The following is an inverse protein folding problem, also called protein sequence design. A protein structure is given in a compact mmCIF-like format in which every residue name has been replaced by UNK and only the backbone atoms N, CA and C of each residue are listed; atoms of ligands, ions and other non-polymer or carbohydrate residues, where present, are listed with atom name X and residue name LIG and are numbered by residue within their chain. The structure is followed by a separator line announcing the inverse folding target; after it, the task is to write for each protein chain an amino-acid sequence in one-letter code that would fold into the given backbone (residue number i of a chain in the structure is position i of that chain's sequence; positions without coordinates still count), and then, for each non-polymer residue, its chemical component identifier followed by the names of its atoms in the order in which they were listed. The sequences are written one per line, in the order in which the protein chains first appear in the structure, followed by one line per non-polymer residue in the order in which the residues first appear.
data_IF_934485349602
#
_entry.id   IF_934485349602
#
_cell.length_a   1.000
_cell.length_b   1.000
_cell.length_c   1.000
_cell.angle_alpha   90.00
_cell.angle_beta   90.00
_cell.angle_gamma   90.00
#
_symmetry.space_group_name_H-M   'P 1'
#
loop_
_entity.id
_entity.type
_entity.pdbx_description
1 polymer ?
#
# COMPACT_ATOMS: atom_id res chain seq x y z
N UNK A 1 -106.82 -7.45 -10.14
CA UNK A 1 -105.66 -7.87 -10.25
C UNK A 1 -105.65 -8.61 -8.64
N UNK A 2 -104.53 -8.98 -8.28
CA UNK A 2 -103.93 -9.70 -7.13
C UNK A 2 -102.92 -9.00 -6.83
N UNK A 3 -102.09 -8.18 -6.54
CA UNK A 3 -100.25 -8.12 -6.54
C UNK A 3 -99.99 -9.23 -5.16
N UNK A 4 -98.56 -9.89 -5.96
CA UNK A 4 -97.58 -10.73 -4.45
C UNK A 4 -96.49 -10.66 -5.37
N UNK A 5 -95.53 -10.58 -4.31
CA UNK A 5 -94.14 -10.19 -4.01
C UNK A 5 -93.44 -8.41 -3.99
N UNK A 6 -92.83 -8.11 -4.85
CA UNK A 6 -92.16 -7.03 -5.12
C UNK A 6 -93.24 -5.83 -5.05
N UNK A 7 -94.42 -6.14 -5.43
CA UNK A 7 -95.51 -5.28 -6.12
C UNK A 7 -96.80 -5.10 -5.35
N UNK A 8 -97.73 -4.15 -4.87
CA UNK A 8 -98.82 -4.16 -4.74
C UNK A 8 -99.60 -3.67 -5.19
N UNK A 9 -101.17 -3.91 -5.16
CA UNK A 9 -102.08 -3.29 -6.77
C UNK A 9 -103.11 -2.63 -5.54
N UNK A 10 -103.30 -1.29 -6.15
CA UNK A 10 -104.48 -0.79 -5.05
C UNK A 10 -106.12 -1.39 -5.25
N UNK A 11 -106.99 -0.19 -4.87
CA UNK A 11 -107.96 -0.56 -5.48
C UNK A 11 -108.63 -0.11 -6.82
N UNK A 12 -109.21 -1.17 -7.31
CA UNK A 12 -109.77 -0.38 -8.81
C UNK A 12 -110.29 1.11 -8.78
N UNK A 13 -109.91 1.80 -9.57
CA UNK A 13 -110.52 3.47 -9.68
C UNK A 13 -111.05 2.92 -11.53
N UNK A 14 -112.17 3.95 -11.68
CA UNK A 14 -113.01 4.35 -12.77
C UNK A 14 -112.57 5.51 -13.59
N UNK A 15 -111.80 5.32 -14.48
CA UNK A 15 -111.08 6.36 -15.26
C UNK A 15 -112.40 6.71 -15.97
N UNK A 16 -111.87 8.36 -16.43
CA UNK A 16 -112.80 9.08 -17.29
C UNK A 16 -113.72 8.82 -18.38
N UNK A 17 -113.45 7.58 -18.87
CA UNK A 17 -114.28 6.91 -20.10
C UNK A 17 -114.68 5.24 -19.44
N UNK A 18 -114.93 5.19 -18.34
CA UNK A 18 -115.37 4.29 -17.42
C UNK A 18 -114.79 3.06 -17.76
N UNK A 19 -113.13 2.79 -18.19
CA UNK A 19 -112.23 1.93 -18.23
C UNK A 19 -111.91 1.37 -16.47
N UNK A 20 -111.95 0.27 -16.24
CA UNK A 20 -111.11 -0.08 -14.84
C UNK A 20 -109.27 0.45 -14.91
N UNK A 21 -108.98 1.30 -13.93
CA UNK A 21 -107.52 1.29 -14.08
C UNK A 21 -107.13 0.54 -12.49
N UNK A 22 -105.77 0.20 -12.73
CA UNK A 22 -105.55 -0.46 -11.21
C UNK A 22 -103.85 0.10 -11.10
N UNK A 23 -103.74 0.96 -10.00
CA UNK A 23 -102.74 1.61 -9.89
C UNK A 23 -101.67 0.38 -9.26
N UNK A 24 -100.50 0.25 -9.79
CA UNK A 24 -99.21 -0.91 -8.98
C UNK A 24 -98.11 -0.80 -8.36
N UNK A 25 -98.66 -0.26 -7.28
CA UNK A 25 -97.11 0.67 -6.43
C UNK A 25 -96.53 -0.38 -6.51
N UNK A 26 -94.83 0.20 -6.60
CA UNK A 26 -93.72 -1.06 -6.63
C UNK A 26 -92.72 -0.08 -5.56
N UNK A 27 -92.29 -0.70 -4.32
CA UNK A 27 -91.36 -0.42 -3.25
C UNK A 27 -89.53 -0.14 -3.62
N UNK A 28 -89.12 1.31 -4.21
CA UNK A 28 -87.98 1.15 -4.45
C UNK A 28 -87.26 1.56 -3.24
N UNK A 29 -86.02 0.66 -3.13
CA UNK A 29 -85.11 1.00 -2.36
C UNK A 29 -84.23 1.98 -2.49
N UNK A 30 -83.49 2.73 -1.16
CA UNK A 30 -82.49 3.59 -1.66
C UNK A 30 -81.56 2.81 -2.06
N UNK A 31 -80.38 3.50 -2.64
CA UNK A 31 -79.48 3.56 -3.63
C UNK A 31 -77.98 2.07 -2.56
N UNK A 32 -78.03 1.13 -3.38
CA UNK A 32 -77.20 -0.09 -2.64
C UNK A 32 -75.85 0.47 -2.04
N UNK A 33 -74.94 0.31 -1.27
CA UNK A 33 -73.37 0.56 -0.42
C UNK A 33 -72.97 -0.42 -1.63
N UNK A 34 -71.47 -0.22 -1.99
CA UNK A 34 -70.79 -1.12 -2.47
C UNK A 34 -69.07 -0.70 -1.84
N UNK A 35 -68.67 -1.86 -0.98
CA UNK A 35 -67.49 -1.45 0.10
C UNK A 35 -66.55 -2.67 0.12
N UNK A 36 -65.36 -2.29 -0.59
CA UNK A 36 -64.67 -3.36 -0.76
C UNK A 36 -65.24 -4.93 -2.07
N UNK A 37 -66.23 -4.43 -2.90
CA UNK A 37 -66.57 -5.11 -3.62
C UNK A 37 -67.32 -6.01 -2.65
N UNK A 38 -68.23 -5.57 -1.61
CA UNK A 38 -69.28 -6.46 -0.91
C UNK A 38 -70.46 -4.95 -1.21
N UNK A 39 -71.59 -5.88 -2.17
CA UNK A 39 -72.44 -4.75 -2.28
C UNK A 39 -73.60 -5.07 -1.09
N UNK A 40 -73.87 -4.29 -0.46
CA UNK A 40 -74.83 -3.99 0.68
C UNK A 40 -76.18 -3.21 0.51
N UNK A 41 -77.57 -3.56 0.37
CA UNK A 41 -78.17 -2.92 0.59
C UNK A 41 -78.73 -2.08 1.48
N UNK A 42 -79.69 -1.29 2.14
CA UNK A 42 -80.11 -0.46 3.35
C UNK A 42 -80.84 -1.17 4.33
N UNK A 43 -80.52 -1.66 5.19
CA UNK A 43 -81.42 -2.14 5.97
C UNK A 43 -82.96 -1.70 6.07
N UNK A 44 -84.02 -2.81 5.79
CA UNK A 44 -85.23 -2.87 5.93
C UNK A 44 -85.49 -2.02 4.45
N UNK A 45 -84.74 -2.67 3.52
CA UNK A 45 -84.76 -2.32 2.22
C UNK A 45 -84.42 -3.78 1.28
N UNK A 46 -84.63 -4.82 1.85
CA UNK A 46 -84.26 -5.88 1.42
C UNK A 46 -85.55 -6.86 0.23
N UNK A 47 -86.98 -6.31 0.54
CA UNK A 47 -87.78 -6.51 -0.10
C UNK A 47 -87.82 -5.87 -1.11
N UNK A 48 -87.22 -4.27 -1.28
CA UNK A 48 -87.53 -3.64 -2.67
C UNK A 48 -86.80 -3.81 -3.76
N UNK A 49 -87.14 -2.96 -4.69
CA UNK A 49 -86.94 -2.79 -6.22
C UNK A 49 -85.77 -1.52 -6.20
N UNK A 50 -84.54 -2.19 -6.66
CA UNK A 50 -83.69 -0.83 -7.53
C UNK A 50 -83.53 -0.84 -9.44
N UNK A 51 -83.62 0.14 -9.47
CA UNK A 51 -82.87 0.33 -10.89
C UNK A 51 -81.66 -0.47 -11.05
N UNK A 52 -81.14 -0.87 -12.44
CA UNK A 52 -80.35 -1.19 -13.63
C UNK A 52 -79.24 -0.02 -12.83
N UNK A 53 -79.86 1.40 -13.24
CA UNK A 53 -79.39 2.48 -13.04
C UNK A 53 -78.27 2.23 -11.67
N UNK A 54 -79.25 2.70 -10.31
CA UNK A 54 -78.60 2.56 -9.17
C UNK A 54 -77.89 1.50 -8.42
N UNK A 55 -77.69 0.46 -9.40
CA UNK A 55 -76.74 -0.33 -8.94
C UNK A 55 -75.44 -0.39 -9.64
N UNK A 56 -75.74 -0.09 -10.82
CA UNK A 56 -74.61 0.34 -12.07
C UNK A 56 -74.00 1.85 -11.56
N UNK A 57 -74.09 2.60 -10.66
CA UNK A 57 -74.24 3.86 -9.96
C UNK A 57 -73.39 3.31 -8.66
N UNK A 58 -74.02 2.80 -7.70
CA UNK A 58 -73.36 2.46 -6.76
C UNK A 58 -71.93 1.45 -6.64
N UNK A 59 -71.77 0.64 -7.90
CA UNK A 59 -70.82 -0.10 -8.40
C UNK A 59 -69.72 0.85 -9.32
N UNK A 60 -70.12 1.85 -9.99
CA UNK A 60 -69.45 2.38 -10.38
C UNK A 60 -68.46 3.92 -9.60
N UNK A 61 -69.21 4.54 -8.36
CA UNK A 61 -68.84 5.33 -7.19
C UNK A 61 -68.56 4.21 -5.94
N UNK A 62 -68.02 3.37 -5.92
CA UNK A 62 -67.67 2.51 -5.47
C UNK A 62 -65.95 2.90 -5.10
N UNK A 63 -65.27 2.69 -3.68
CA UNK A 63 -64.04 2.84 -3.64
C UNK A 63 -63.22 1.74 -4.27
N UNK A 64 -62.41 2.82 -5.52
CA UNK A 64 -61.52 1.76 -5.24
C UNK A 64 -60.08 1.81 -4.81
N UNK A 65 -59.84 0.51 -3.49
CA UNK A 65 -59.23 0.98 -2.27
C UNK A 65 -57.40 0.23 -2.52
N UNK A 66 -57.18 0.22 -3.71
CA UNK A 66 -56.04 -0.22 -3.84
C UNK A 66 -54.87 0.87 -3.57
N UNK A 67 -54.41 0.54 -2.88
CA UNK A 67 -53.21 1.26 -1.95
C UNK A 67 -51.59 0.88 -1.94
N UNK A 68 -50.79 1.57 -2.57
CA UNK A 68 -49.17 0.93 -3.09
C UNK A 68 -48.45 1.69 -2.39
N UNK A 69 -47.31 1.63 -1.77
CA UNK A 69 -46.58 2.36 -0.96
C UNK A 69 -45.46 2.33 -1.45
N UNK A 70 -44.46 2.67 -1.81
CA UNK A 70 -42.86 2.50 -1.57
C UNK A 70 -42.50 2.57 -0.45
N UNK A 71 -41.61 1.52 0.14
CA UNK A 71 -40.87 1.02 1.82
C UNK A 71 -40.07 1.18 1.71
N UNK A 72 -39.21 2.21 0.77
CA UNK A 72 -38.04 3.30 0.79
C UNK A 72 -37.95 4.00 0.13
N UNK A 73 -36.63 5.14 0.78
CA UNK A 73 -36.47 6.07 -0.97
C UNK A 73 -35.89 5.31 -2.22
N UNK A 74 -35.17 4.14 -1.55
CA UNK A 74 -34.30 3.47 -2.73
C UNK A 74 -35.70 2.53 -4.01
N UNK A 75 -36.97 2.28 -3.12
CA UNK A 75 -37.51 1.74 -4.13
C UNK A 75 -38.73 2.83 -5.16
N UNK A 76 -38.76 2.52 -5.70
CA UNK A 76 -39.98 3.66 -6.53
C UNK A 76 -40.98 2.90 -7.02
N UNK A 77 -41.93 3.38 -6.95
CA UNK A 77 -43.62 2.77 -6.74
C UNK A 77 -44.26 3.84 -8.70
N UNK A 78 -44.55 3.36 -9.54
CA UNK A 78 -44.93 4.47 -10.58
C UNK A 78 -46.51 3.94 -10.64
N UNK A 79 -47.12 4.33 -10.92
CA UNK A 79 -48.73 3.98 -11.48
C UNK A 79 -48.45 4.42 -13.07
N UNK A 80 -48.89 3.29 -13.63
CA UNK A 80 -49.26 2.62 -15.07
C UNK A 80 -50.19 3.26 -15.76
N UNK A 81 -50.73 2.11 -16.44
CA UNK A 81 -52.50 2.64 -17.02
C UNK A 81 -53.21 1.97 -16.42
N UNK A 82 -54.42 2.20 -16.47
CA UNK A 82 -55.44 1.02 -15.85
C UNK A 82 -55.49 -0.47 -17.54
N UNK A 83 -55.58 -1.35 -16.92
CA UNK A 83 -55.71 -2.45 -17.92
C UNK A 83 -57.33 -2.64 -18.40
N UNK A 84 -57.24 -3.81 -19.65
CA UNK A 84 -58.50 -3.48 -20.13
C UNK A 84 -59.84 -3.95 -19.08
N UNK A 85 -59.81 -4.29 -17.78
CA UNK A 85 -60.60 -4.22 -17.17
C UNK A 85 -60.51 -3.17 -15.43
N UNK A 86 -59.80 -2.44 -15.77
CA UNK A 86 -60.00 -1.34 -14.77
C UNK A 86 -59.07 -1.20 -13.82
N UNK A 87 -58.07 -2.26 -13.87
CA UNK A 87 -57.12 -2.18 -12.74
C UNK A 87 -55.90 -1.60 -13.32
N UNK A 88 -55.20 -0.44 -12.54
CA UNK A 88 -54.03 0.14 -12.30
C UNK A 88 -53.12 -0.94 -12.53
N UNK A 89 -52.13 -1.07 -13.16
CA UNK A 89 -50.67 -1.57 -13.60
C UNK A 89 -49.84 -0.59 -12.38
N UNK A 90 -48.93 -1.71 -11.91
CA UNK A 90 -47.46 -0.64 -11.19
C UNK A 90 -46.57 -1.15 -11.39
N UNK A 91 -45.70 -0.51 -12.10
CA UNK A 91 -44.10 -0.95 -11.82
C UNK A 91 -43.47 0.02 -10.57
N UNK A 92 -43.13 -1.82 -10.14
CA UNK A 92 -41.72 -1.15 -8.72
C UNK A 92 -40.56 -1.44 -9.22
N UNK A 93 -39.17 -0.45 -9.03
CA UNK A 93 -38.40 -0.55 -9.28
C UNK A 93 -37.67 -0.07 -8.60
N UNK A 94 -35.92 -0.70 -7.98
CA UNK A 94 -35.14 -0.63 -7.30
C UNK A 94 -34.09 0.86 -7.28
N UNK A 95 -34.11 1.33 -7.13
CA UNK A 95 -32.98 3.10 -7.50
C UNK A 95 -31.66 2.66 -7.10
N UNK A 96 -30.44 2.43 -8.03
CA UNK A 96 -29.05 2.37 -8.45
C UNK A 96 -28.28 3.70 -7.75
N UNK A 97 -27.14 3.63 -7.18
CA UNK A 97 -26.12 4.40 -7.00
C UNK A 97 -24.78 4.53 -7.78
N UNK A 98 -23.35 4.88 -7.39
CA UNK A 98 -22.29 5.06 -7.78
C UNK A 98 -21.43 3.42 -7.12
N UNK A 99 -22.49 2.80 -5.83
CA UNK A 99 -21.68 1.32 -5.89
C UNK A 99 -22.51 0.34 -6.17
N UNK A 100 -23.88 0.27 -6.28
CA UNK A 100 -24.65 -0.48 -7.23
C UNK A 100 -25.30 -0.29 -7.92
N UNK A 101 -24.86 -1.01 -9.38
CA UNK A 101 -25.46 -0.47 -10.78
C UNK A 101 -26.52 -1.57 -11.08
N UNK A 102 -26.82 -1.71 -12.35
CA UNK A 102 -27.16 -3.01 -13.36
C UNK A 102 -26.39 -3.55 -14.51
N UNK A 103 -26.64 -5.22 -14.14
CA UNK A 103 -25.86 -5.38 -15.75
C UNK A 103 -27.30 -5.22 -16.58
N UNK A 104 -27.18 -5.80 -17.98
CA UNK A 104 -27.34 -5.48 -19.15
C UNK A 104 -29.09 -6.53 -19.00
N UNK A 105 -29.16 -7.19 -18.45
CA UNK A 105 -30.29 -8.30 -18.05
C UNK A 105 -31.47 -7.81 -17.32
N UNK A 106 -31.06 -6.69 -16.34
CA UNK A 106 -31.21 -5.69 -15.27
C UNK A 106 -31.01 -6.38 -13.69
N UNK A 107 -30.11 -7.30 -13.68
CA UNK A 107 -29.63 -7.68 -12.29
C UNK A 107 -29.17 -6.89 -11.34
N UNK A 108 -29.03 -6.33 -10.23
CA UNK A 108 -28.57 -5.50 -9.37
C UNK A 108 -26.87 -6.52 -9.28
N UNK A 109 -25.84 -5.09 -9.62
CA UNK A 109 -24.47 -5.50 -9.33
C UNK A 109 -23.60 -4.35 -8.93
N UNK A 110 -22.70 -4.73 -8.29
CA UNK A 110 -21.60 -3.60 -7.33
C UNK A 110 -20.68 -3.72 -8.85
N UNK A 111 -20.50 -2.10 -8.40
CA UNK A 111 -19.75 -1.53 -9.54
C UNK A 111 -18.01 -1.57 -9.14
N UNK A 112 -17.08 -1.44 -9.97
CA UNK A 112 -15.97 -1.39 -9.26
C UNK A 112 -15.32 -0.49 -10.45
N UNK A 113 -13.53 0.08 -9.92
CA UNK A 113 -13.11 0.73 -10.73
C UNK A 113 -12.89 -0.32 -11.76
N UNK A 114 -12.30 -1.53 -11.98
CA UNK A 114 -11.80 -2.62 -12.71
C UNK A 114 -10.58 -2.27 -13.11
N UNK A 115 -9.98 -1.97 -12.50
CA UNK A 115 -8.45 -1.33 -11.74
C UNK A 115 -7.66 -2.16 -10.59
N UNK A 116 -8.31 -1.80 -9.56
CA UNK A 116 -7.99 -2.30 -8.27
C UNK A 116 -8.82 -3.38 -8.06
N UNK A 117 -10.42 -3.44 -8.02
CA UNK A 117 -11.08 -4.19 -7.97
C UNK A 117 -11.76 -4.61 -9.18
N UNK A 118 -11.45 -6.17 -9.50
CA UNK A 118 -12.76 -6.41 -10.78
C UNK A 118 -13.16 -7.34 -10.47
N UNK A 119 -14.41 -8.08 -11.39
CA UNK A 119 -15.31 -9.04 -10.82
C UNK A 119 -15.11 -10.36 -12.03
N UNK A 120 -15.58 -10.94 -11.46
CA UNK A 120 -15.36 -12.57 -12.55
C UNK A 120 -16.36 -12.49 -13.01
N UNK A 121 -15.99 -12.26 -15.04
CA UNK A 121 -16.97 -12.59 -15.70
C UNK A 121 -18.11 -13.98 -15.91
N UNK A 122 -18.11 -14.86 -15.10
CA UNK A 122 -18.23 -16.09 -15.03
C UNK A 122 -19.23 -16.61 -13.91
N UNK A 123 -18.39 -16.12 -12.44
CA UNK A 123 -18.81 -16.33 -11.20
C UNK A 123 -20.06 -15.16 -10.62
N UNK A 124 -19.73 -13.70 -11.09
CA UNK A 124 -19.79 -12.39 -10.62
C UNK A 124 -19.08 -11.99 -9.37
N UNK A 125 -18.16 -12.55 -8.96
CA UNK A 125 -17.75 -12.48 -7.79
C UNK A 125 -16.47 -11.03 -7.83
N UNK A 126 -16.53 -10.48 -6.70
CA UNK A 126 -15.93 -9.42 -6.65
C UNK A 126 -14.36 -9.76 -6.21
N UNK A 127 -13.37 -9.34 -6.20
CA UNK A 127 -12.03 -9.91 -6.13
C UNK A 127 -10.83 -8.37 -6.38
N UNK A 128 -9.85 -8.87 -5.86
CA UNK A 128 -8.90 -8.24 -5.94
C UNK A 128 -8.33 -8.41 -7.38
N UNK A 129 -7.56 -6.85 -8.26
CA UNK A 129 -7.27 -7.13 -9.20
C UNK A 129 -5.35 -7.10 -8.89
N UNK A 130 -4.65 -8.31 -9.34
CA UNK A 130 -3.45 -8.55 -8.59
C UNK A 130 -2.57 -8.80 -9.70
N UNK A 131 -1.38 -8.53 -10.08
CA UNK A 131 -0.05 -8.30 -10.39
C UNK A 131 1.03 -8.75 -9.74
N UNK A 132 2.13 -9.43 -10.64
CA UNK A 132 3.20 -10.01 -10.04
C UNK A 132 4.74 -9.01 -10.36
N UNK A 133 4.99 -8.97 -8.99
CA UNK A 133 6.42 -8.28 -9.33
C UNK A 133 7.92 -9.52 -9.92
N UNK A 134 8.52 -8.91 -10.45
CA UNK A 134 8.94 -9.48 -10.95
C UNK A 134 10.86 -9.40 -10.92
N UNK A 135 12.26 -9.88 -10.83
CA UNK A 135 13.10 -9.57 -10.77
C UNK A 135 13.64 -9.66 -12.02
N UNK A 136 14.82 -8.40 -12.49
CA UNK A 136 15.84 -8.75 -13.91
C UNK A 136 17.16 -9.27 -13.40
N UNK A 137 17.75 -9.97 -14.23
CA UNK A 137 18.86 -10.94 -14.02
C UNK A 137 19.88 -10.44 -13.10
N UNK A 138 19.72 -9.14 -13.27
CA UNK A 138 21.00 -7.98 -12.30
C UNK A 138 20.61 -8.22 -10.80
N UNK A 139 19.48 -8.74 -10.66
CA UNK A 139 18.75 -8.17 -9.20
C UNK A 139 17.61 -7.30 -8.79
N UNK A 140 17.70 -6.61 -9.63
CA UNK A 140 16.73 -4.93 -9.65
C UNK A 140 15.00 -5.86 -9.65
N UNK A 141 13.99 -5.09 -9.12
CA UNK A 141 12.55 -5.30 -9.01
C UNK A 141 12.73 -4.80 -9.87
N UNK A 142 11.80 -5.05 -11.32
CA UNK A 142 11.37 -4.25 -12.57
C UNK A 142 9.86 -3.78 -11.96
N UNK A 143 9.90 -2.36 -12.09
CA UNK A 143 8.77 -2.07 -12.80
C UNK A 143 7.45 -1.99 -13.40
N UNK A 144 6.52 -2.56 -13.14
CA UNK A 144 5.06 -2.88 -13.46
C UNK A 144 4.98 -2.15 -14.64
N UNK A 145 4.14 -2.13 -15.41
CA UNK A 145 4.07 -1.43 -16.75
C UNK A 145 2.78 -1.22 -17.30
N UNK A 146 2.45 -0.25 -17.35
CA UNK A 146 1.04 -0.20 -18.62
C UNK A 146 -0.04 0.17 -17.30
N UNK A 147 -1.16 -0.66 -17.77
CA UNK A 147 -2.61 -1.05 -16.43
C UNK A 147 -1.63 -2.07 -15.07
N UNK A 148 -1.05 -2.78 -15.44
CA UNK A 148 -0.38 -3.69 -14.30
C UNK A 148 0.48 -2.42 -13.28
N UNK A 149 0.71 -1.44 -13.88
CA UNK A 149 1.19 -0.45 -12.64
C UNK A 149 0.80 0.03 -11.83
N UNK A 150 -1.09 0.06 -11.84
CA UNK A 150 -1.83 0.05 -11.08
C UNK A 150 -2.62 -1.03 -10.31
N UNK A 151 -2.46 -1.91 -10.16
CA UNK A 151 -3.20 -3.39 -9.76
C UNK A 151 -2.62 -3.66 -8.21
N UNK A 152 -2.83 -4.67 -7.58
CA UNK A 152 -2.49 -4.54 -6.24
C UNK A 152 -1.39 -5.86 -6.48
N UNK A 153 -0.88 -6.23 -5.19
CA UNK A 153 0.26 -7.26 -5.09
C UNK A 153 -0.23 -7.80 -4.02
N UNK A 154 0.34 -9.33 -4.17
CA UNK A 154 0.02 -10.10 -2.75
C UNK A 154 1.35 -10.19 -1.62
N UNK A 155 0.85 -10.60 -0.46
CA UNK A 155 2.23 -10.32 0.23
C UNK A 155 3.41 -11.97 0.06
N UNK A 156 2.90 -12.84 -1.16
CA UNK A 156 3.52 -13.91 -1.85
C UNK A 156 4.27 -13.49 -2.76
N UNK A 157 3.56 -12.51 -3.30
CA UNK A 157 4.68 -11.58 -5.12
C UNK A 157 5.45 -10.70 -4.23
N UNK A 158 5.32 -9.80 -3.12
CA UNK A 158 6.13 -9.03 -2.19
C UNK A 158 7.29 -10.07 -1.61
N UNK A 159 7.06 -11.11 -0.92
CA UNK A 159 8.10 -11.91 -0.47
C UNK A 159 9.25 -12.85 -1.73
N UNK A 160 8.47 -13.38 -2.99
CA UNK A 160 9.24 -13.82 -4.03
C UNK A 160 10.01 -12.18 -4.32
N UNK A 161 9.20 -11.14 -4.73
CA UNK A 161 10.17 -9.96 -5.55
C UNK A 161 12.01 -9.87 -4.43
N UNK A 162 10.65 -10.04 -2.80
CA UNK A 162 12.18 -9.57 -2.09
C UNK A 162 13.44 -10.46 -1.91
N UNK A 163 12.78 -12.04 -2.13
CA UNK A 163 13.72 -13.05 -1.95
C UNK A 163 14.73 -13.62 -3.19
N UNK A 164 14.13 -12.93 -4.35
CA UNK A 164 14.90 -12.95 -5.46
C UNK A 164 15.66 -11.43 -6.15
N UNK A 165 15.50 -10.83 -5.24
CA UNK A 165 16.16 -8.90 -5.12
C UNK A 165 17.97 -9.53 -4.68
N UNK A 166 18.33 -8.44 -5.29
CA UNK A 166 19.87 -8.44 -4.48
C UNK A 166 20.69 -7.55 -5.39
N UNK A 167 22.02 -7.63 -4.89
CA UNK A 167 23.11 -6.91 -5.13
C UNK A 167 24.22 -7.19 -5.81
N UNK A 168 24.67 -6.58 -7.10
CA UNK A 168 26.05 -7.54 -7.58
C UNK A 168 27.54 -7.47 -6.82
N UNK A 169 27.89 -8.27 -6.59
CA UNK A 169 29.27 -8.41 -6.34
C UNK A 169 30.40 -8.74 -7.52
N UNK A 170 31.60 -8.21 -7.86
CA UNK A 170 32.34 -8.11 -8.85
C UNK A 170 34.10 -7.88 -8.48
N UNK A 171 35.01 -7.94 -9.11
CA UNK A 171 36.37 -7.60 -8.75
C UNK A 171 36.21 -6.05 -9.36
N UNK A 172 36.89 -5.12 -9.33
CA UNK A 172 37.77 -3.96 -9.97
C UNK A 172 38.99 -4.65 -10.55
N UNK A 173 39.79 -4.16 -11.39
CA UNK A 173 40.92 -4.36 -12.21
C UNK A 173 42.00 -4.45 -11.59
N UNK A 174 42.79 -5.14 -11.56
CA UNK A 174 44.67 -4.89 -11.08
C UNK A 174 45.26 -4.58 -12.64
N UNK A 175 46.10 -3.34 -11.95
CA UNK A 175 46.96 -2.49 -12.57
C UNK A 175 48.63 -1.56 -11.68
N UNK A 176 48.03 -2.34 -10.46
CA UNK A 176 48.87 -1.54 -9.14
C UNK A 176 49.98 -3.14 -9.82
N UNK A 177 50.80 -3.34 -10.13
CA UNK A 177 51.61 -5.23 -10.87
C UNK A 177 50.69 -6.22 -10.25
N UNK A 178 49.20 -5.94 -10.03
CA UNK A 178 48.46 -6.89 -9.51
C UNK A 178 47.51 -7.97 -10.19
N UNK A 179 47.67 -9.32 -10.20
CA UNK A 179 46.96 -10.47 -10.26
C UNK A 179 45.28 -9.58 -9.92
N UNK A 180 44.62 -9.91 -10.70
CA UNK A 180 43.22 -10.18 -10.49
C UNK A 180 43.20 -11.73 -11.14
N UNK A 181 42.37 -12.17 -10.28
CA UNK A 181 41.95 -13.89 -10.49
C UNK A 181 40.58 -14.19 -10.56
N UNK A 182 39.89 -15.19 -11.23
CA UNK A 182 38.19 -14.78 -10.85
C UNK A 182 37.55 -14.03 -11.52
N UNK A 183 37.58 -13.16 -12.07
CA UNK A 183 36.97 -11.84 -12.14
C UNK A 183 35.46 -12.58 -12.65
N UNK A 184 34.59 -12.32 -12.19
CA UNK A 184 33.03 -12.90 -12.33
C UNK A 184 31.84 -11.80 -11.78
N UNK A 185 31.03 -11.47 -12.37
CA UNK A 185 29.78 -10.40 -11.46
C UNK A 185 29.10 -11.72 -10.75
N UNK A 186 28.42 -11.82 -9.45
CA UNK A 186 27.86 -12.70 -9.05
C UNK A 186 26.56 -11.45 -8.45
N UNK A 187 25.39 -11.83 -8.60
CA UNK A 187 24.10 -11.30 -7.75
C UNK A 187 24.19 -11.98 -6.46
N UNK A 188 23.84 -11.41 -5.34
CA UNK A 188 23.59 -11.49 -4.15
C UNK A 188 22.53 -11.52 -3.38
N UNK A 189 21.60 -12.83 -3.28
CA UNK A 189 20.31 -12.42 -2.40
C UNK A 189 20.21 -12.23 -0.97
N UNK A 190 18.79 -11.27 -0.71
CA UNK A 190 19.14 -11.93 0.69
C UNK A 190 19.11 -13.08 1.83
N UNK A 191 19.28 -12.82 2.59
CA UNK A 191 20.20 -14.35 3.56
C UNK A 191 21.70 -14.98 2.75
N UNK A 192 21.41 -15.06 1.62
CA UNK A 192 22.96 -14.90 1.18
C UNK A 192 24.34 -14.24 1.93
N UNK A 193 25.27 -15.13 2.15
CA UNK A 193 26.97 -15.04 2.62
C UNK A 193 27.74 -14.15 1.51
N UNK A 194 28.13 -13.01 2.02
CA UNK A 194 29.32 -12.48 1.04
C UNK A 194 31.06 -13.15 2.07
N UNK A 195 31.43 -14.06 2.13
CA UNK A 195 33.07 -14.06 2.80
C UNK A 195 33.89 -13.34 2.69
N UNK A 196 34.57 -12.83 3.08
CA UNK A 196 35.73 -11.99 3.10
C UNK A 196 36.89 -13.04 3.54
N UNK A 197 37.69 -12.98 2.92
CA UNK A 197 39.20 -13.51 3.78
C UNK A 197 40.38 -12.88 3.24
N UNK A 198 41.30 -13.03 4.42
CA UNK A 198 42.53 -12.97 4.66
C UNK A 198 44.18 -13.32 4.26
N UNK A 199 44.49 -12.85 2.69
CA UNK A 199 45.76 -13.74 2.57
C UNK A 199 46.69 -13.74 3.23
N UNK A 200 47.77 -14.33 2.40
CA UNK A 200 49.15 -14.33 3.54
C UNK A 200 49.57 -12.79 3.62
N UNK A 201 50.06 -12.44 5.05
CA UNK A 201 50.65 -11.43 5.25
C UNK A 201 49.74 -10.25 5.77
N UNK A 202 48.15 -10.19 5.39
CA UNK A 202 46.83 -9.60 5.60
C UNK A 202 46.46 -10.17 7.40
N UNK A 203 46.01 -8.84 7.50
CA UNK A 203 44.77 -9.41 8.80
C UNK A 203 43.51 -9.13 8.44
N UNK A 204 42.73 -9.45 8.76
CA UNK A 204 41.09 -8.98 8.53
C UNK A 204 39.87 -8.64 9.71
N UNK A 205 39.97 -8.04 9.88
CA UNK A 205 39.05 -7.65 10.98
C UNK A 205 37.74 -7.40 10.73
N UNK A 206 36.57 -7.92 11.28
CA UNK A 206 34.91 -7.75 11.04
C UNK A 206 34.70 -6.86 13.04
N UNK A 207 33.86 -6.02 12.58
CA UNK A 207 33.03 -5.05 13.96
C UNK A 207 32.52 -4.58 13.49
N UNK A 208 31.09 -3.99 13.92
CA UNK A 208 29.97 -3.87 13.83
C UNK A 208 29.78 -3.21 11.93
N UNK A 209 29.73 -4.19 11.22
CA UNK A 209 28.96 -4.15 10.00
C UNK A 209 30.85 -3.38 9.54
N UNK A 210 32.04 -3.15 9.92
CA UNK A 210 32.95 -2.69 9.46
C UNK A 210 33.84 -3.88 9.06
N UNK A 211 34.25 -3.98 7.65
CA UNK A 211 35.38 -4.88 7.55
C UNK A 211 36.68 -3.78 7.63
N UNK A 212 37.96 -4.31 8.29
CA UNK A 212 39.16 -3.34 7.85
C UNK A 212 40.45 -4.62 7.71
N UNK A 213 41.12 -4.17 6.52
CA UNK A 213 42.14 -4.98 6.28
C UNK A 213 43.54 -4.37 6.84
N UNK A 214 44.66 -4.98 7.01
CA UNK A 214 45.65 -4.61 7.68
C UNK A 214 46.65 -5.66 7.41
N UNK A 215 48.60 -4.98 7.46
CA UNK A 215 48.90 -5.99 7.40
C UNK A 215 49.26 -6.55 8.67
N UNK A 216 49.68 -7.53 8.90
CA UNK A 216 50.34 -8.33 10.03
C UNK A 216 51.43 -7.82 10.27
N UNK A 217 51.36 -7.32 11.98
CA UNK A 217 52.64 -7.11 12.95
C UNK A 217 54.43 -7.86 12.21
N UNK A 218 53.79 -9.19 11.80
CA UNK A 218 55.05 -10.10 11.58
C UNK A 218 54.36 -10.08 9.75
N UNK A 219 54.78 -10.09 8.83
CA UNK A 219 55.33 -10.42 7.32
C UNK A 219 56.08 -11.42 6.99
N UNK A 220 55.44 -11.97 6.46
CA UNK A 220 56.70 -13.20 5.46
C UNK A 220 56.91 -13.19 4.21
N UNK A 221 57.93 -12.76 3.44
CA UNK A 221 58.12 -12.48 1.76
C UNK A 221 59.10 -13.18 1.45
N UNK A 222 59.15 -13.88 0.37
CA UNK A 222 59.70 -14.75 -0.16
C UNK A 222 61.39 -13.66 -0.67
N UNK A 223 61.24 -12.69 -1.12
CA UNK A 223 61.89 -11.88 -1.29
C UNK A 223 61.31 -9.90 -1.03
N UNK A 224 62.54 -8.95 -1.25
CA UNK A 224 62.29 -7.76 -0.81
C UNK A 224 63.02 -7.16 -1.87
N UNK A 225 62.94 -6.56 -3.18
CA UNK A 225 63.61 -5.56 -3.59
C UNK A 225 63.31 -4.36 -3.21
N UNK A 226 64.87 -4.02 -2.94
CA UNK A 226 65.59 -2.92 -2.68
C UNK A 226 66.05 -1.53 -3.35
N UNK A 227 66.30 -2.48 -4.73
CA UNK A 227 67.49 -2.17 -5.74
C UNK A 227 67.30 -0.23 -6.00
N UNK A 228 65.96 0.24 -6.29
CA UNK A 228 65.58 1.40 -6.31
C UNK A 228 65.79 2.36 -5.26
N UNK A 229 66.02 2.19 -4.34
CA UNK A 229 65.66 2.49 -3.01
C UNK A 229 66.26 3.13 -1.72
N UNK A 230 66.28 4.74 -1.41
CA UNK A 230 66.67 5.28 -0.56
C UNK A 230 65.52 5.23 1.04
N UNK A 231 65.80 4.32 1.64
CA UNK A 231 65.25 4.24 2.90
C UNK A 231 65.52 6.11 4.01
N UNK A 232 65.97 5.98 5.29
CA UNK A 232 65.73 6.75 5.85
C UNK A 232 67.31 6.46 7.09
N UNK A 233 66.60 7.47 8.55
CA UNK A 233 67.14 7.30 9.82
C UNK A 233 67.24 5.94 11.26
N UNK A 234 66.06 6.72 12.08
CA UNK A 234 65.94 5.68 13.43
C UNK A 234 66.25 3.85 13.03
N UNK A 235 65.22 3.63 12.58
CA UNK A 235 64.76 2.00 12.32
C UNK A 235 66.02 0.99 12.57
N UNK A 236 66.11 0.56 13.49
CA UNK A 236 66.94 -0.52 13.62
C UNK A 236 66.55 -2.10 12.84
N UNK A 237 66.83 -2.40 12.22
CA UNK A 237 66.23 -3.53 11.47
C UNK A 237 67.14 -4.81 12.59
N UNK A 238 66.46 -5.14 13.60
CA UNK A 238 66.53 -5.78 14.62
C UNK A 238 66.17 -7.38 14.10
N UNK A 239 66.77 -8.79 14.13
CA UNK A 239 66.75 -10.43 13.94
C UNK A 239 66.80 -9.89 12.22
N UNK A 240 66.97 -9.74 11.29
CA UNK A 240 67.90 -9.79 10.45
C UNK A 240 68.83 -10.92 10.62
N UNK A 241 68.60 -11.78 9.55
CA UNK A 241 70.22 -12.99 9.51
C UNK A 241 71.20 -12.35 8.87
N UNK A 242 71.85 -11.60 10.06
CA UNK A 242 73.15 -10.46 9.38
C UNK A 242 72.91 -8.99 8.89
N UNK A 243 72.60 -7.77 9.25
CA UNK A 243 73.13 -6.74 8.84
C UNK A 243 71.76 -5.27 8.68
N UNK A 244 71.95 -4.21 9.34
CA UNK A 244 71.78 -2.65 9.36
C UNK A 244 70.62 -1.56 10.17
N UNK A 245 71.22 0.21 10.81
CA UNK A 245 70.34 0.76 11.71
C UNK A 245 70.50 2.20 11.60
N UNK A 246 69.46 3.39 12.50
CA UNK A 246 69.78 4.59 13.02
C UNK A 246 68.98 5.68 13.57
N UNK A 247 68.70 7.13 13.62
CA UNK A 247 67.44 8.05 14.60
C UNK A 247 66.96 9.12 14.23
N UNK A 248 66.12 9.91 14.43
CA UNK A 248 65.09 11.27 14.27
C UNK A 248 63.83 11.78 14.89
N UNK A 249 63.12 12.46 14.51
CA UNK A 249 61.85 13.32 15.32
C UNK A 249 61.02 14.07 14.74
N UNK A 250 59.32 14.76 15.30
CA UNK A 250 58.89 15.85 14.65
C UNK A 250 57.90 16.65 15.37
N UNK A 251 56.59 17.31 15.09
CA UNK A 251 55.52 18.40 15.12
C UNK A 251 54.00 18.77 15.92
N UNK A 252 53.44 20.29 15.54
CA UNK A 252 51.93 20.07 16.21
C UNK A 252 50.55 21.66 15.52
N UNK A 253 49.53 22.06 16.37
CA UNK A 253 48.23 22.60 16.06
C UNK A 253 47.61 24.02 17.08
N UNK A 254 46.59 24.35 16.10
CA UNK A 254 45.40 25.23 16.33
C UNK A 254 44.01 25.60 16.98
N UNK A 255 42.72 26.88 16.84
CA UNK A 255 41.98 27.10 17.55
C UNK A 255 40.47 27.91 17.14
N UNK A 256 39.91 28.85 17.85
CA UNK A 256 38.13 29.14 17.46
C UNK A 256 37.25 30.85 17.35
N UNK A 257 35.91 30.61 16.96
CA UNK A 257 35.43 31.68 17.22
C UNK A 257 33.43 31.96 17.06
N UNK A 258 33.63 30.61 16.18
CA UNK A 258 32.03 30.53 15.14
C UNK A 258 30.70 29.99 15.15
N UNK A 259 29.99 29.71 16.56
CA UNK A 259 29.56 28.63 17.01
C UNK A 259 27.93 29.06 17.39
N UNK A 260 26.84 29.98 17.43
CA UNK A 260 25.90 29.60 18.72
C UNK A 260 24.48 30.40 17.85
N UNK A 261 23.42 29.65 17.92
CA UNK A 261 22.65 29.74 17.21
C UNK A 261 20.23 29.42 17.85
N UNK A 262 19.77 28.73 17.52
CA UNK A 262 18.13 28.56 16.84
C UNK A 262 17.33 27.45 17.87
N UNK A 263 15.89 27.75 17.65
CA UNK A 263 14.99 27.07 18.59
C UNK A 263 13.19 27.20 17.49
N UNK A 264 12.73 26.21 18.04
CA UNK A 264 10.90 26.53 18.95
C UNK A 264 9.51 26.14 17.93
N UNK A 265 8.52 25.32 18.40
CA UNK A 265 7.02 26.14 18.48
C UNK A 265 5.52 25.00 17.54
N UNK A 266 4.66 24.98 17.96
CA UNK A 266 2.77 24.88 17.81
C UNK A 266 2.07 23.82 17.70
N UNK A 267 0.88 23.47 17.97
CA UNK A 267 -0.37 22.78 17.60
C UNK A 267 -2.15 23.20 18.12
N UNK A 268 -2.90 22.58 17.43
CA UNK A 268 -4.25 22.36 18.47
C UNK A 268 -6.21 21.73 17.79
N UNK A 269 -7.11 21.68 18.65
CA UNK A 269 -8.52 21.14 18.10
C UNK A 269 -9.47 20.25 18.19
N UNK A 270 -10.65 20.67 18.43
CA UNK A 270 -11.88 19.13 18.30
C UNK A 270 -13.53 19.86 18.88
N UNK A 271 -14.58 18.77 18.46
CA UNK A 271 -15.95 19.24 18.68
C UNK A 271 -16.91 17.87 18.07
N UNK A 272 -18.29 18.49 18.72
CA UNK A 272 -19.60 16.64 18.78
C UNK A 272 -21.14 17.09 19.49
N UNK A 273 -22.01 16.37 19.19
CA UNK A 273 -23.29 16.14 19.28
C UNK A 273 -24.71 16.51 19.01
N UNK A 274 -25.95 15.77 19.35
CA UNK A 274 -27.61 15.85 19.27
C UNK A 274 -28.43 14.65 19.31
N UNK A 275 -29.75 14.69 19.52
CA UNK A 275 -31.13 13.54 19.49
C UNK A 275 -32.42 13.64 20.34
N UNK A 276 -33.45 13.11 19.57
CA UNK A 276 -35.00 13.31 19.96
C UNK A 276 -35.79 11.72 19.59
N UNK A 277 -37.14 12.04 19.83
CA UNK A 277 -37.95 10.15 19.65
C UNK A 277 -39.44 9.77 19.81
N UNK A 278 -39.82 9.15 18.88
CA UNK A 278 -41.24 7.73 18.88
C UNK A 278 -42.37 7.98 18.76
N UNK A 279 -42.86 6.41 18.42
CA UNK A 279 -44.76 6.36 17.55
C UNK A 279 -45.53 4.98 18.44
N UNK A 280 -46.66 4.75 18.24
CA UNK A 280 -47.70 3.49 18.83
C UNK A 280 -47.24 2.07 17.89
N UNK A 281 -47.80 1.13 18.71
CA UNK A 281 -48.82 -0.13 18.84
C UNK A 281 -47.55 -1.30 17.93
N UNK A 282 -47.70 -1.13 16.26
CA UNK A 282 -46.94 -1.81 14.96
C UNK A 282 -46.00 -0.92 15.06
N UNK A 283 -45.87 0.34 15.55
CA UNK A 283 -44.83 1.28 15.12
C UNK A 283 -43.46 0.70 16.41
N UNK A 284 -44.28 0.45 17.69
CA UNK A 284 -43.59 0.27 18.71
C UNK A 284 -43.17 -1.23 18.82
N UNK A 285 -43.70 -1.93 18.18
CA UNK A 285 -43.16 -3.55 17.88
C UNK A 285 -42.63 -3.94 16.64
N UNK A 286 -42.42 -3.24 15.46
CA UNK A 286 -41.52 -2.98 14.54
C UNK A 286 -40.25 -2.45 14.46
N UNK A 287 -39.44 -3.41 15.19
CA UNK A 287 -37.64 -3.15 16.02
C UNK A 287 -37.07 -3.56 14.82
N UNK A 288 -36.90 -2.08 13.97
CA UNK A 288 -35.84 -2.30 13.07
C UNK A 288 -34.67 -2.71 13.57
N UNK A 289 -34.29 -3.83 13.65
CA UNK A 289 -33.02 -4.47 14.41
C UNK A 289 -31.75 -4.29 13.63
N UNK A 290 -31.17 -2.72 13.64
CA UNK A 290 -29.73 -2.72 12.52
C UNK A 290 -28.66 -3.24 13.85
N UNK A 291 -28.11 -4.60 13.20
CA UNK A 291 -27.13 -4.74 13.80
C UNK A 291 -26.01 -4.90 13.49
N UNK A 292 -24.91 -4.03 13.75
CA UNK A 292 -23.58 -4.26 13.06
C UNK A 292 -22.47 -4.99 14.02
N UNK A 293 -22.27 -6.27 12.98
CA UNK A 293 -21.07 -6.90 13.83
C UNK A 293 -19.88 -6.50 13.78
N UNK A 294 -18.72 -7.23 13.99
CA UNK A 294 -17.36 -6.70 13.95
C UNK A 294 -16.75 -5.76 13.66
N UNK A 295 -17.41 -6.01 11.74
CA UNK A 295 -17.16 -4.77 10.98
C UNK A 295 -17.32 -3.18 10.64
N UNK A 296 -18.57 -3.14 11.38
CA UNK A 296 -19.47 -2.23 11.42
C UNK A 296 -20.23 -1.20 12.60
N UNK A 297 -20.30 -0.05 12.94
CA UNK A 297 -20.86 0.44 13.86
C UNK A 297 -22.11 1.01 13.04
N UNK A 298 -23.25 0.94 14.40
CA UNK A 298 -24.34 1.55 13.80
C UNK A 298 -24.83 2.26 15.05
N UNK A 299 -24.59 3.47 14.72
CA UNK A 299 -25.46 4.61 15.44
C UNK A 299 -26.35 4.75 15.67
N UNK A 300 -27.60 5.52 16.03
CA UNK A 300 -28.93 5.94 15.96
C UNK A 300 -29.20 7.41 16.89
N UNK A 301 -29.18 7.95 15.90
CA UNK A 301 -29.74 9.86 16.12
C UNK A 301 -31.69 9.39 15.74
N UNK A 302 -32.39 9.70 16.54
CA UNK A 302 -33.91 9.73 16.19
C UNK A 302 -34.31 11.02 15.87
N UNK A 303 -35.12 11.70 15.48
CA UNK A 303 -35.35 13.38 14.48
C UNK A 303 -36.70 13.59 15.21
N UNK A 304 -36.86 15.08 14.90
CA UNK A 304 -37.67 15.65 15.42
C UNK A 304 -39.73 15.39 14.84
N UNK A 305 -39.61 14.43 13.53
CA UNK A 305 -40.81 13.81 13.50
C UNK A 305 -40.87 12.55 14.11
N UNK A 306 -40.23 12.20 15.04
CA UNK A 306 -40.22 11.00 15.40
C UNK A 306 -39.55 9.84 15.18
N UNK A 307 -39.02 9.62 13.60
CA UNK A 307 -38.22 8.91 12.99
C UNK A 307 -36.92 8.41 13.62
N UNK A 308 -36.03 7.29 13.15
CA UNK A 308 -34.94 6.54 13.50
C UNK A 308 -34.23 7.07 12.09
N UNK A 309 -32.92 7.77 12.66
CA UNK A 309 -31.94 7.93 11.42
C UNK A 309 -30.93 6.77 11.87
N UNK A 310 -30.21 6.05 11.42
CA UNK A 310 -29.06 4.39 11.56
C UNK A 310 -27.64 5.30 10.64
N UNK A 311 -27.37 5.96 10.99
CA UNK A 311 -25.79 5.67 10.62
C UNK A 311 -25.25 4.61 10.56
N UNK A 312 -24.63 4.24 9.91
CA UNK A 312 -23.86 2.82 9.33
C UNK A 312 -22.34 3.28 8.90
N UNK A 313 -21.80 3.06 10.03
CA UNK A 313 -20.05 3.24 9.49
C UNK A 313 -19.64 1.96 9.37
N UNK A 314 -18.28 1.76 8.52
CA UNK A 314 -17.57 1.01 8.59
C UNK A 314 -16.68 1.14 10.29
N UNK A 315 -16.41 0.08 11.12
CA UNK A 315 -15.00 -0.08 11.63
C UNK A 315 -14.16 0.30 11.02
N UNK A 316 -12.99 0.76 11.20
CA UNK A 316 -12.09 1.43 10.72
C UNK A 316 -10.57 1.25 12.05
N UNK A 317 -9.94 1.24 11.82
CA UNK A 317 -8.68 0.71 12.78
C UNK A 317 -8.11 2.23 12.93
N UNK A 318 -8.63 3.06 12.35
CA UNK A 318 -7.71 4.73 12.16
C UNK A 318 -6.39 4.37 11.72
N UNK A 319 -5.82 2.95 11.61
CA UNK A 319 -4.38 3.03 11.48
C UNK A 319 -3.54 2.58 10.35
N UNK A 320 -4.44 1.04 10.47
CA UNK A 320 -4.17 1.20 7.94
C UNK A 320 -5.28 1.54 7.47
N UNK A 321 -6.13 1.39 7.80
CA UNK A 321 -7.72 1.88 6.90
C UNK A 321 -8.08 3.19 8.33
N UNK A 322 -8.59 3.95 7.08
CA UNK A 322 -9.62 5.18 7.27
C UNK A 322 -10.30 5.67 6.54
N UNK A 323 -11.54 6.50 7.29
CA UNK A 323 -12.36 7.07 6.71
C UNK A 323 -12.42 8.49 6.01
N UNK A 324 -12.14 9.29 4.87
CA UNK A 324 -11.06 10.61 4.40
C UNK A 324 -12.85 11.29 4.59
N UNK A 325 -12.36 12.32 4.51
CA UNK A 325 -13.55 14.07 4.80
C UNK A 325 -14.69 13.91 3.86
N UNK A 326 -14.30 12.96 2.26
CA UNK A 326 -15.69 12.68 1.93
C UNK A 326 -16.53 11.34 2.00
N UNK A 327 -15.92 10.77 3.09
CA UNK A 327 -17.17 9.57 3.46
C UNK A 327 -16.30 8.64 2.92
N UNK A 328 -15.06 8.89 2.26
CA UNK A 328 -14.72 6.92 1.13
C UNK A 328 -13.40 6.33 2.12
N UNK A 329 -13.85 5.08 2.09
CA UNK A 329 -13.13 4.16 3.10
C UNK A 329 -11.40 4.42 2.29
N UNK A 330 -10.27 4.52 2.93
CA UNK A 330 -9.06 4.73 2.33
C UNK A 330 -8.33 3.95 3.31
N UNK A 331 -7.06 3.64 2.34
CA UNK A 331 -6.03 2.87 3.11
C UNK A 331 -5.23 4.38 3.79
N UNK A 332 -4.87 4.01 5.54
CA UNK A 332 -4.06 4.41 6.17
C UNK A 332 -2.39 4.62 5.58
N UNK A 333 -1.43 5.56 4.81
CA UNK A 333 -0.56 5.25 4.17
C UNK A 333 0.85 6.43 4.65
N UNK A 334 1.74 5.58 5.85
CA UNK A 334 2.80 6.64 5.66
C UNK A 334 3.89 6.10 4.69
N UNK A 335 4.82 7.31 4.32
CA UNK A 335 6.04 7.70 3.85
C UNK A 335 7.27 6.76 4.48
N UNK A 336 7.92 6.47 3.31
CA UNK A 336 9.51 5.98 4.06
C UNK A 336 10.35 7.00 3.54
N UNK A 337 10.99 7.33 4.31
CA UNK A 337 12.90 8.00 3.76
C UNK A 337 13.96 7.84 4.07
N UNK A 338 15.31 8.17 3.59
CA UNK A 338 16.17 7.91 3.83
C UNK A 338 16.70 9.43 4.61
N UNK A 339 17.88 8.35 5.45
CA UNK A 339 18.30 9.73 6.12
C UNK A 339 20.28 9.89 4.96
N UNK A 340 20.53 11.03 4.99
CA UNK A 340 22.40 11.38 4.50
C UNK A 340 23.06 10.10 4.29
N UNK A 341 23.02 9.46 5.38
CA UNK A 341 24.01 7.68 5.42
C UNK A 341 23.27 6.59 4.86
N UNK A 342 22.31 6.57 4.34
CA UNK A 342 21.44 5.86 3.66
C UNK A 342 20.78 5.11 4.29
N UNK A 343 20.52 5.16 5.30
CA UNK A 343 19.55 4.10 6.79
C UNK A 343 18.06 4.67 6.07
N UNK A 344 17.39 3.77 6.28
CA UNK A 344 15.65 3.75 5.99
C UNK A 344 15.79 4.59 7.88
N UNK A 345 14.73 5.71 7.39
CA UNK A 345 14.25 6.30 9.18
C UNK A 345 13.05 5.49 9.71
N UNK A 346 12.59 5.40 10.74
CA UNK A 346 11.56 5.05 11.02
C UNK A 346 10.18 5.74 10.72
N UNK A 347 9.23 5.13 10.59
CA UNK A 347 8.07 5.96 9.86
C UNK A 347 7.57 6.91 10.99
N UNK A 348 6.83 7.95 10.59
CA UNK A 348 5.91 8.81 11.48
C UNK A 348 4.82 8.30 11.57
N UNK A 349 4.06 7.41 10.99
CA UNK A 349 3.31 6.64 11.65
C UNK A 349 3.39 4.99 11.26
N UNK A 350 4.38 4.55 12.67
CA UNK A 350 5.05 3.00 12.38
C UNK A 350 4.05 1.91 11.95
N UNK A 351 2.96 1.65 12.42
CA UNK A 351 1.74 0.83 12.03
C UNK A 351 1.36 1.17 11.07
N UNK A 352 1.05 2.09 9.83
CA UNK A 352 0.66 2.32 8.80
C UNK A 352 0.82 1.84 7.78
N UNK A 353 -0.02 1.58 6.50
CA UNK A 353 0.07 0.98 5.09
C UNK A 353 1.70 1.49 4.60
N UNK A 354 1.83 0.91 3.57
CA UNK A 354 3.48 2.39 2.48
C UNK A 354 2.70 1.32 1.35
N UNK A 355 2.67 2.27 0.26
CA UNK A 355 2.93 2.02 -1.29
C UNK A 355 3.76 1.48 -1.77
N UNK A 356 3.88 0.36 -2.69
CA UNK A 356 4.97 -0.29 -3.64
C UNK A 356 5.68 0.75 -4.05
N UNK A 357 5.84 1.49 -4.65
CA UNK A 357 6.78 2.68 -5.12
C UNK A 357 7.07 3.12 -4.00
N UNK A 358 6.74 3.46 -2.74
CA UNK A 358 7.05 4.40 -0.90
C UNK A 358 8.27 3.33 -1.07
N UNK A 359 7.99 1.73 -0.97
CA UNK A 359 9.03 0.42 -0.45
C UNK A 359 9.81 0.60 -1.80
N UNK A 360 10.03 0.75 -2.69
CA UNK A 360 10.77 0.96 -3.67
C UNK A 360 11.97 2.29 -3.92
N UNK A 361 11.41 3.40 -3.54
CA UNK A 361 11.88 4.57 -3.48
C UNK A 361 12.74 4.65 -2.40
N UNK A 362 12.24 3.78 -0.88
CA UNK A 362 13.48 3.74 -0.07
C UNK A 362 14.46 2.49 -0.30
N UNK A 363 14.46 1.64 -0.74
CA UNK A 363 15.20 0.59 -0.76
C UNK A 363 16.52 1.06 -1.81
N UNK A 364 15.49 1.86 -2.86
CA UNK A 364 16.43 2.21 -3.85
C UNK A 364 17.56 3.45 -3.77
N UNK A 365 17.05 4.09 -2.52
CA UNK A 365 18.24 5.72 -2.17
C UNK A 365 18.62 4.88 -0.57
N UNK A 366 18.40 3.31 -0.18
CA UNK A 366 19.14 3.09 0.97
C UNK A 366 20.47 2.38 0.39
N UNK A 367 21.43 2.34 1.32
CA UNK A 367 23.02 2.00 0.86
C UNK A 367 23.93 1.71 2.20
N UNK A 368 25.21 1.68 1.96
CA UNK A 368 26.36 1.95 2.91
C UNK A 368 27.30 2.73 2.67
N UNK A 369 27.77 3.20 3.63
CA UNK A 369 29.02 4.20 3.37
C UNK A 369 30.09 3.55 3.10
N UNK A 370 30.84 3.79 2.16
CA UNK A 370 32.40 3.75 1.97
C UNK A 370 33.48 4.68 2.02
N UNK A 371 34.75 4.55 2.79
CA UNK A 371 35.61 5.54 3.70
C UNK A 371 37.21 4.96 3.77
N UNK A 372 38.17 5.69 3.26
CA UNK A 372 39.19 5.17 3.26
C UNK A 372 40.28 6.07 3.79
N UNK A 373 41.27 5.77 4.89
CA UNK A 373 41.82 6.06 5.74
C UNK A 373 41.58 7.27 6.47
N UNK A 374 40.03 7.45 6.32
CA UNK A 374 39.21 8.74 7.06
C UNK A 374 39.07 10.04 6.33
N UNK A 375 39.21 9.73 5.21
CA UNK A 375 38.70 11.01 4.21
C UNK A 375 36.37 10.55 4.79
N UNK A 376 36.31 12.21 3.25
CA UNK A 376 34.79 11.95 3.42
C UNK A 376 34.13 10.41 3.16
N UNK A 377 32.95 9.95 3.96
CA UNK A 377 31.73 9.00 3.76
C UNK A 377 31.54 9.27 2.23
N UNK A 378 31.40 8.29 1.48
CA UNK A 378 30.84 8.07 0.49
C UNK A 378 29.87 7.24 0.23
N UNK A 379 28.23 7.58 0.57
CA UNK A 379 27.14 6.63 0.56
C UNK A 379 26.87 6.23 -1.38
N UNK A 380 27.11 4.49 -0.82
CA UNK A 380 26.99 3.51 -2.12
C UNK A 380 25.68 3.17 -1.66
N UNK A 381 25.06 3.34 -2.94
CA UNK A 381 23.10 2.83 -2.65
C UNK A 381 23.33 1.57 -3.24
N UNK A 382 21.65 0.95 -3.14
CA UNK A 382 21.44 -0.34 -3.79
C UNK A 382 21.08 -0.28 -4.90
N UNK A 383 22.22 -0.48 -5.54
CA UNK A 383 22.41 -1.53 -7.34
C UNK A 383 23.66 -0.51 -7.92
N UNK A 384 24.02 0.12 -6.37
CA UNK A 384 25.79 0.71 -7.04
C UNK A 384 26.43 -0.24 -7.25
N UNK A 385 27.89 0.27 -8.31
CA UNK A 385 28.99 -0.52 -8.22
C UNK A 385 30.15 0.25 -7.57
N UNK A 386 30.67 -1.00 -6.67
CA UNK A 386 31.59 -0.50 -6.09
C UNK A 386 33.04 -1.16 -6.75
N UNK A 387 34.51 -0.28 -7.38
CA UNK A 387 35.18 -0.99 -8.14
C UNK A 387 36.52 -0.77 -7.47
N UNK A 388 37.38 -1.81 -7.26
CA UNK A 388 38.64 -1.95 -6.20
C UNK A 388 39.51 -1.73 -7.27
N UNK A 389 40.51 -0.22 -7.96
CA UNK A 389 41.38 -0.01 -8.74
C UNK A 389 42.26 -0.08 -7.65
N UNK A 390 43.48 0.43 -8.48
CA UNK A 390 45.36 0.13 -7.34
C UNK A 390 46.08 0.89 -8.75
N UNK A 391 47.43 1.49 -7.64
CA UNK A 391 48.29 2.10 -8.48
C UNK A 391 50.05 1.60 -9.09
N UNK A 392 50.55 0.86 -8.42
CA UNK A 392 51.92 0.66 -8.94
C UNK A 392 52.74 -0.83 -8.58
N UNK A 393 53.05 -1.50 -7.25
CA UNK A 393 52.97 -3.00 -6.47
C UNK A 393 51.84 -3.71 -5.87
N UNK A 394 50.50 -3.24 -5.79
CA UNK A 394 49.52 -4.06 -5.19
C UNK A 394 49.15 -4.86 -6.00
N UNK A 395 48.64 -6.38 -5.14
CA UNK A 395 47.27 -7.19 -6.17
C UNK A 395 45.86 -7.11 -5.40
N UNK A 396 44.94 -7.27 -6.29
CA UNK A 396 43.81 -7.68 -5.89
C UNK A 396 42.83 -8.33 -6.72
N UNK A 397 42.07 -9.79 -6.06
CA UNK A 397 41.67 -10.38 -6.93
C UNK A 397 40.57 -10.94 -6.60
N UNK A 398 39.13 -11.56 -7.07
CA UNK A 398 37.78 -12.18 -6.79
C UNK A 398 37.87 -13.47 -7.30
N UNK A 399 37.90 -14.63 -6.47
CA UNK A 399 37.05 -16.17 -6.88
C UNK A 399 36.23 -15.72 -5.70
N UNK A 400 35.07 -15.38 -5.49
CA UNK A 400 33.97 -15.13 -4.55
C UNK A 400 34.49 -13.61 -3.83
N UNK A 401 35.57 -14.04 -3.51
CA UNK A 401 36.38 -13.21 -2.02
C UNK A 401 37.40 -11.99 -2.74
N UNK A 402 37.47 -10.85 -2.31
CA UNK A 402 38.18 -9.74 -2.52
C UNK A 402 39.26 -10.34 -1.42
N UNK A 403 40.40 -10.80 -2.14
CA UNK A 403 42.00 -10.96 -2.14
C UNK A 403 42.90 -9.36 -2.18
N UNK A 404 43.87 -8.93 -1.28
CA UNK A 404 44.38 -8.37 -1.53
C UNK A 404 46.08 -9.03 -1.01
N UNK A 405 46.57 -8.47 -1.93
CA UNK A 405 48.23 -9.27 -1.95
C UNK A 405 49.42 -7.84 -2.54
N UNK A 406 50.93 -8.29 -2.23
CA UNK A 406 51.55 -7.44 -2.85
C UNK A 406 51.90 -8.43 -4.36
N UNK A 407 51.84 -7.12 -5.53
CA UNK A 407 52.40 -7.87 -6.98
C UNK A 407 53.55 -8.99 -6.54
N UNK A 408 53.65 -9.99 -7.47
CA UNK A 408 55.19 -11.06 -7.55
C UNK A 408 56.34 -10.37 -7.44
N UNK A 409 56.18 -9.45 -8.93
CA UNK A 409 57.15 -8.80 -9.21
C UNK A 409 56.87 -7.16 -8.17
N UNK A 410 57.97 -6.19 -7.31
CA UNK A 410 57.37 -5.03 -7.43
C UNK A 410 59.12 -4.21 -7.77
N UNK A 411 58.77 -2.83 -8.14
CA UNK A 411 59.51 -1.79 -8.09
C UNK A 411 58.69 -0.87 -7.74
N UNK A 412 60.10 -0.54 -6.47
CA UNK A 412 59.51 1.06 -5.79
C UNK A 412 60.66 1.98 -6.43
N UNK A 413 60.16 3.34 -6.12
CA UNK A 413 61.38 4.24 -6.22
C UNK A 413 62.07 4.68 -4.82
N UNK A 414 61.67 4.42 -3.77
CA UNK A 414 62.28 3.90 -2.44
C UNK A 414 61.52 2.91 -2.06
N UNK A 415 62.23 2.57 -1.32
CA UNK A 415 61.94 1.31 0.11
C UNK A 415 62.40 1.72 1.44
N UNK A 416 61.99 1.55 2.96
CA UNK A 416 62.15 2.37 3.99
C UNK A 416 62.34 1.26 5.02
N UNK A 417 63.73 0.89 5.89
CA UNK A 417 64.53 -0.24 6.65
C UNK A 417 63.99 0.40 7.84
N UNK A 418 62.90 0.83 8.22
CA UNK A 418 61.67 1.43 8.91
C UNK A 418 61.78 2.92 8.66
N UNK A 419 60.90 3.79 9.82
CA UNK A 419 60.43 5.04 9.11
C UNK A 419 61.40 6.22 8.31
N UNK A 420 62.29 5.73 8.78
CA UNK A 420 63.74 5.80 9.12
C UNK A 420 64.41 4.52 8.85
N UNK A 421 65.41 4.64 8.93
CA UNK A 421 67.03 3.41 8.74
C UNK A 421 67.74 3.43 7.23
N UNK A 422 68.92 2.93 7.51
CA UNK A 422 69.67 3.40 5.55
C UNK A 422 69.54 3.29 4.72
N UNK A 423 70.12 4.02 3.90
CA UNK A 423 69.23 4.67 2.50
C UNK A 423 69.64 3.83 0.85
N UNK A 424 69.25 2.93 -0.10
CA UNK A 424 69.81 2.50 -0.96
C UNK A 424 69.89 2.59 -2.54
N UNK A 425 69.22 3.70 -2.78
CA UNK A 425 69.22 4.08 -4.09
C UNK A 425 69.49 3.42 -5.32
N UNK A 426 68.64 3.29 -6.48
CA UNK A 426 69.07 3.19 -8.19
C UNK A 426 69.50 4.67 -8.19
N UNK A 427 70.55 4.87 -9.18
CA UNK A 427 71.30 5.87 -9.69
C UNK A 427 71.97 5.50 -10.70
N UNK A 428 71.25 6.11 -12.05
CA UNK A 428 72.09 5.51 -13.25
C UNK A 428 72.41 3.98 -13.10
N UNK A 429 71.42 3.14 -12.55
CA UNK A 429 71.38 1.58 -12.72
C UNK A 429 72.32 1.27 -11.50
N UNK A 430 73.09 2.04 -11.06
CA UNK A 430 73.68 1.57 -10.22
C UNK A 430 73.39 1.43 -8.58
N UNK A 431 72.96 0.83 -7.60
CA UNK A 431 72.95 0.33 -5.99
C UNK A 431 73.61 1.57 -5.03
N UNK A 432 73.05 2.56 -5.08
CA UNK A 432 73.79 3.15 -3.94
C UNK A 432 73.38 3.42 -2.72
N UNK A 433 74.36 3.17 -1.57
CA UNK A 433 73.82 2.57 -0.41
C UNK A 433 74.21 4.07 0.69
N UNK A 434 73.64 4.54 2.20
CA UNK A 434 74.01 5.67 1.99
C UNK A 434 73.05 5.98 3.39
N UNK A 435 72.92 7.10 4.00
CA UNK A 435 71.68 7.36 5.26
C UNK A 435 70.67 8.61 4.62
N UNK A 436 69.71 8.75 5.68
CA UNK A 436 68.94 9.07 5.23
C UNK A 436 68.80 10.79 4.18
N UNK A 437 70.22 11.41 4.24
CA UNK A 437 70.11 12.45 3.23
C UNK A 437 70.90 12.21 2.17
N UNK A 438 71.37 10.59 2.05
CA UNK A 438 72.30 10.21 0.60
C UNK A 438 73.45 10.24 1.08
N UNK A 439 74.07 10.76 2.38
CA UNK A 439 75.59 10.59 2.80
C UNK A 439 75.83 9.17 2.91
N UNK A 440 77.15 8.98 3.15
CA UNK A 440 77.57 7.66 2.91
C UNK A 440 77.33 6.73 4.63
N UNK A 441 76.97 5.98 4.82
CA UNK A 441 77.32 5.03 5.64
C UNK A 441 78.14 3.69 5.89
N UNK A 442 78.47 3.34 7.01
CA UNK A 442 79.00 2.36 7.24
C UNK A 442 78.30 0.83 7.12
N UNK A 443 78.63 0.48 6.01
CA UNK A 443 78.08 -1.10 6.14
C UNK A 443 78.95 -2.22 6.91
N UNK A 444 78.11 -2.79 7.15
CA UNK A 444 78.80 -3.91 8.17
C UNK A 444 78.74 -5.09 7.88
N UNK A 445 79.29 -6.00 8.28
CA UNK A 445 79.69 -7.71 7.15
C UNK A 445 79.74 -7.90 5.93
N UNK A 446 80.34 -6.82 5.32
CA UNK A 446 79.76 -6.88 3.78
C UNK A 446 81.73 -7.94 3.53
#
# INVERSE_FOLDING_TARGET
MKGSGLATVGAPETGDNGQTIYTVDVAKAGAPTVTRGNVAVKEGDENKVMTAGDVADAINNSEKTSSVVAGSKAVTVKAGKEDDKGNTEYTVDVATDKSIGRDNDGNMTVNTDNVTIVKDPTTGEVKANTTTLNNSPEGKVTEPTGDDAKKLVTAGDIANAINNSGFNVTAGDGVDGGETKGKKTQLIKPSETVTFDAGKNMTLTQADGKFTYTTKDNVAFNSIDMSNGKPDTTGSITNLKSGVGGTFADKAAPTDAERKAIADNINNATGDTLNNAVNVGDVQAATTKVEGDKGVTVTSKTNDDGSTTYTVEAKTDGTTIKVNDKGEITANTSELTNNPDGKVEEPTEPNALVTAKTVADAINNAGFNIQANGDEKSLVKTGDTVQFLNGKNIEITRDGNITVSTAKNVNFDSVQFGNEGPKITNNGGNINVGDKDGNAVKVTNV
#
